data_IF_856236146648
#
_entry.id   IF_856236146648
#
_cell.length_a   1.000
_cell.length_b   1.000
_cell.length_c   1.000
_cell.angle_alpha   90.00
_cell.angle_beta   90.00
_cell.angle_gamma   90.00
#
_symmetry.space_group_name_H-M   'P 1'
#
loop_
_entity.id
_entity.type
_entity.pdbx_description
1 polymer ?
#
# COMPACT_ATOMS: atom_id res chain seq x y z
N UNK A 1 2.40 -12.45 0.08
CA UNK A 1 2.37 -12.24 -1.21
C UNK A 1 2.33 -10.55 -1.95
N UNK A 2 3.08 -10.32 -2.83
CA UNK A 2 2.80 -9.36 -3.16
C UNK A 2 1.78 -8.93 -4.67
N UNK A 3 0.96 -7.71 -4.23
CA UNK A 3 -0.39 -7.71 -5.55
C UNK A 3 -0.10 -6.68 -6.14
N UNK A 4 0.46 -5.63 -5.82
CA UNK A 4 0.34 -4.44 -6.57
C UNK A 4 -0.84 -3.82 -8.06
N UNK A 5 -2.15 -4.04 -6.80
CA UNK A 5 -3.28 -3.41 -6.72
C UNK A 5 -3.78 -1.92 -7.06
N UNK A 6 -4.21 -1.51 -7.88
CA UNK A 6 -4.28 0.17 -7.49
C UNK A 6 -5.70 0.20 -6.48
N UNK A 7 -5.40 0.78 -5.73
CA UNK A 7 -6.66 1.25 -4.54
C UNK A 7 -6.29 2.96 -4.33
N UNK A 8 -7.69 3.31 -4.39
CA UNK A 8 -8.05 5.14 -3.57
C UNK A 8 -7.45 4.74 -2.86
N UNK A 9 -6.58 5.87 -2.05
CA UNK A 9 -6.53 5.91 -0.88
C UNK A 9 -6.95 7.73 -0.44
N UNK A 10 -7.24 7.76 0.98
CA UNK A 10 -7.53 9.14 1.38
C UNK A 10 -6.34 9.63 2.35
N UNK A 11 -5.53 10.71 2.30
CA UNK A 11 -4.43 11.22 3.16
C UNK A 11 -4.84 12.17 3.92
N UNK A 12 -3.56 12.14 4.94
CA UNK A 12 -3.70 13.59 5.42
C UNK A 12 -3.01 14.58 4.94
N UNK A 13 -2.92 16.13 5.14
CA UNK A 13 -2.26 17.00 4.79
C UNK A 13 -1.07 16.62 4.26
N UNK A 14 0.04 15.63 5.00
CA UNK A 14 1.53 15.86 5.42
C UNK A 14 1.73 14.25 4.59
N UNK A 15 0.19 13.65 3.93
CA UNK A 15 0.35 12.58 2.72
C UNK A 15 0.66 11.02 3.57
N UNK A 16 0.10 11.06 4.34
CA UNK A 16 -0.06 9.87 5.48
C UNK A 16 -1.25 8.96 5.42
N UNK A 17 -1.65 7.59 5.31
CA UNK A 17 -2.66 7.43 4.71
C UNK A 17 -3.80 7.37 5.94
N UNK A 18 -5.02 7.83 5.43
CA UNK A 18 -6.11 7.93 6.61
C UNK A 18 -7.04 6.79 6.49
N UNK A 19 -7.36 6.70 4.94
CA UNK A 19 -8.66 5.44 4.53
C UNK A 19 -8.02 4.86 3.53
N UNK A 20 -8.64 3.71 3.40
CA UNK A 20 -8.38 3.37 1.56
C UNK A 20 -9.29 2.20 1.62
N UNK A 21 -9.84 1.86 0.29
CA UNK A 21 -11.04 1.32 -0.64
C UNK A 21 -10.63 0.33 -1.39
N UNK A 22 -10.44 -0.90 -1.00
CA UNK A 22 -10.04 -2.42 -1.22
C UNK A 22 -11.43 -3.39 -1.64
N UNK A 23 -11.48 -3.64 -2.18
CA UNK A 23 -12.62 -4.80 -2.84
C UNK A 23 -13.88 -4.21 -2.32
N UNK A 24 -14.13 -3.39 -2.67
CA UNK A 24 -15.65 -2.65 -2.05
C UNK A 24 -15.84 -2.47 -0.21
N UNK A 25 -14.44 -2.51 0.44
CA UNK A 25 -14.51 -2.25 1.81
C UNK A 25 -13.87 -1.07 1.99
N UNK A 26 -14.33 0.09 2.56
CA UNK A 26 -13.60 0.69 3.07
C UNK A 26 -13.04 0.73 4.34
N UNK A 27 -11.27 0.66 4.65
CA UNK A 27 -10.46 0.52 5.50
C UNK A 27 -9.94 2.07 6.56
N UNK A 28 -10.24 2.01 7.68
CA UNK A 28 -9.85 3.19 8.12
C UNK A 28 -8.15 2.80 8.99
N UNK A 29 -7.74 3.45 8.64
CA UNK A 29 -6.15 3.56 9.54
C UNK A 29 -6.45 3.38 10.84
N UNK A 30 -5.89 3.01 12.11
CA UNK A 30 -5.99 3.06 13.57
C UNK A 30 -4.72 2.92 13.99
N UNK A 31 -3.84 2.88 13.50
CA UNK A 31 -2.42 3.34 14.35
C UNK A 31 -1.21 4.17 13.14
N UNK A 32 -0.49 4.72 13.91
CA UNK A 32 0.67 5.30 13.16
C UNK A 32 1.32 4.49 12.29
N UNK A 33 1.40 4.89 10.98
CA UNK A 33 2.30 4.53 10.14
C UNK A 33 3.98 3.77 10.05
N UNK A 34 4.21 3.03 10.12
CA UNK A 34 5.40 2.70 9.91
C UNK A 34 5.45 3.10 7.76
N UNK A 35 6.65 3.61 7.71
CA UNK A 35 7.28 3.92 6.53
C UNK A 35 8.50 3.78 5.98
N UNK A 36 8.92 3.27 4.90
CA UNK A 36 10.23 2.87 4.34
C UNK A 36 10.50 2.89 2.60
N UNK A 37 11.31 3.16 2.01
CA UNK A 37 11.37 3.06 0.38
C UNK A 37 11.86 1.62 0.31
N UNK A 38 11.32 1.32 -1.09
CA UNK A 38 11.87 -0.16 -1.85
C UNK A 38 11.80 0.66 -3.15
N UNK A 39 12.02 -0.34 -3.95
CA UNK A 39 12.63 0.29 -5.48
C UNK A 39 11.92 -1.15 -6.49
N UNK A 40 11.14 -0.06 -7.18
CA UNK A 40 10.60 -1.30 -8.93
C UNK A 40 11.46 -1.58 -9.17
N UNK A 41 11.52 -2.26 -10.32
CA UNK A 41 12.32 -2.53 -11.82
C UNK A 41 11.92 -1.84 -12.76
N UNK A 42 12.23 -0.69 -12.47
CA UNK A 42 11.81 0.38 -13.47
C UNK A 42 11.98 0.36 -15.10
N UNK A 43 12.94 -0.81 -15.49
CA UNK A 43 13.26 -1.26 -17.16
C UNK A 43 11.94 -2.02 -17.07
N UNK A 44 10.99 -1.92 -16.56
CA UNK A 44 9.93 -2.83 -17.01
C UNK A 44 8.62 -1.60 -17.38
N UNK A 45 9.04 -0.90 -17.01
CA UNK A 45 7.49 0.57 -16.53
C UNK A 45 8.11 1.42 -17.81
N UNK A 46 9.77 1.92 -17.79
CA UNK A 46 10.19 3.04 -18.85
C UNK A 46 11.17 2.86 -19.51
N UNK A 47 11.58 3.35 -20.86
CA UNK A 47 12.16 2.70 -22.06
C UNK A 47 13.64 3.75 -21.81
N UNK A 48 13.86 4.22 -20.50
CA UNK A 48 15.69 4.97 -20.28
C UNK A 48 15.14 5.68 -18.77
N UNK A 49 16.62 5.23 -18.17
CA UNK A 49 16.46 6.02 -17.16
C UNK A 49 17.44 7.43 -17.02
N UNK A 50 16.85 8.67 -17.22
CA UNK A 50 17.40 9.93 -17.67
C UNK A 50 18.73 10.39 -15.87
N UNK A 51 19.17 10.75 -16.59
CA UNK A 51 20.22 11.06 -15.36
C UNK A 51 19.35 12.23 -14.09
N UNK A 52 19.57 11.95 -12.97
CA UNK A 52 18.68 12.60 -11.76
C UNK A 52 17.64 12.44 -11.00
N UNK A 53 16.63 11.63 -12.38
CA UNK A 53 15.27 10.49 -12.10
C UNK A 53 15.10 10.06 -11.22
N UNK A 54 15.95 9.49 -10.66
CA UNK A 54 15.85 7.86 -9.88
C UNK A 54 14.79 7.75 -8.98
N UNK A 55 14.57 9.20 -8.22
CA UNK A 55 13.53 9.33 -7.37
C UNK A 55 11.92 8.97 -7.69
N UNK A 56 11.99 9.53 -9.10
CA UNK A 56 10.76 9.07 -9.31
C UNK A 56 10.50 7.90 -10.16
N UNK A 57 11.75 7.30 -11.00
CA UNK A 57 11.49 6.17 -11.21
C UNK A 57 11.67 5.34 -10.60
N UNK A 58 12.57 4.99 -9.74
CA UNK A 58 12.67 3.58 -8.78
C UNK A 58 11.93 3.70 -8.00
N UNK A 59 12.50 4.91 -6.94
CA UNK A 59 11.75 5.06 -5.39
C UNK A 59 10.01 4.60 -5.36
N UNK A 60 9.27 3.88 -4.66
CA UNK A 60 8.14 3.53 -3.89
C UNK A 60 8.39 3.83 -2.43
N UNK A 61 7.85 4.78 -1.93
CA UNK A 61 7.83 5.63 -0.55
C UNK A 61 6.40 4.15 -0.43
N UNK A 62 6.38 3.24 1.04
CA UNK A 62 5.49 2.46 1.39
C UNK A 62 5.06 2.94 2.87
N UNK A 63 3.75 2.94 3.44
CA UNK A 63 3.29 2.77 4.21
C UNK A 63 2.71 1.30 4.44
N UNK A 64 2.71 0.59 5.81
CA UNK A 64 2.55 -0.37 6.73
C UNK A 64 1.79 0.79 7.62
N UNK A 65 0.24 0.02 7.35
CA UNK A 65 -0.64 0.04 8.43
C UNK A 65 -1.90 -0.59 8.38
N UNK A 66 -2.23 -0.56 10.25
CA UNK A 66 -3.26 -1.22 10.76
C UNK A 66 -4.27 -0.69 10.71
N UNK A 67 -5.46 -1.44 9.92
CA UNK A 67 -6.93 -0.64 9.35
C UNK A 67 -7.90 -1.71 9.39
N UNK A 68 -8.89 -1.37 10.17
CA UNK A 68 -10.23 -1.87 10.34
C UNK A 68 -10.91 -1.49 8.92
N UNK A 69 -12.22 -2.28 8.93
CA UNK A 69 -12.97 -2.50 7.65
C UNK A 69 -14.40 -1.26 8.30
N UNK A 70 -14.60 -0.10 7.70
CA UNK A 70 -15.45 0.49 8.50
C UNK A 70 -16.71 0.10 7.78
N UNK A 71 -17.05 -0.54 7.66
CA UNK A 71 -18.55 -1.20 6.92
C UNK A 71 -19.05 -2.54 7.52
N UNK A 72 -19.90 -2.27 8.44
CA UNK A 72 -20.61 -3.02 9.73
C UNK A 72 -21.28 -4.59 8.59
N UNK A 73 -20.70 -5.61 9.27
CA UNK A 73 -21.44 -6.97 9.17
C UNK A 73 -19.74 -7.65 7.97
N UNK A 74 -19.43 -7.20 7.70
CA UNK A 74 -18.28 -7.25 7.37
C UNK A 74 -17.11 -8.75 7.47
N UNK A 75 -16.95 -9.88 7.44
CA UNK A 75 -15.96 -10.51 7.80
C UNK A 75 -14.55 -10.19 7.15
N UNK A 76 -14.35 -9.02 7.47
CA UNK A 76 -13.63 -8.40 6.34
C UNK A 76 -12.31 -8.18 7.66
N UNK A 77 -11.12 -9.06 7.22
CA UNK A 77 -9.67 -9.05 7.88
C UNK A 77 -9.55 -8.15 8.13
N UNK A 78 -9.55 -7.72 9.52
CA UNK A 78 -8.65 -7.23 10.53
C UNK A 78 -7.25 -7.07 10.14
N UNK A 79 -6.31 -6.24 9.49
CA UNK A 79 -4.82 -6.68 9.47
C UNK A 79 -4.18 -5.20 9.07
N UNK A 80 -3.06 -5.78 8.69
CA UNK A 80 -1.66 -4.78 8.25
C UNK A 80 -1.65 -4.87 7.06
N UNK A 81 -1.76 -3.58 5.99
CA UNK A 81 -1.58 -3.53 4.25
C UNK A 81 -0.25 -2.51 4.64
N UNK A 82 0.35 -3.04 3.58
CA UNK A 82 1.34 -2.08 2.59
C UNK A 82 0.71 -1.44 1.42
N UNK A 83 0.74 -0.17 2.06
CA UNK A 83 0.30 0.70 0.38
C UNK A 83 1.71 1.49 0.27
N UNK A 84 1.36 1.90 -1.32
CA UNK A 84 2.82 2.94 -1.78
C UNK A 84 2.31 3.47 -2.85
N UNK A 85 3.33 4.89 -2.84
CA UNK A 85 2.71 5.38 -3.55
C UNK A 85 3.41 5.88 -4.94
N UNK A 86 2.80 5.07 -6.40
CA UNK A 86 3.61 5.39 -7.18
C UNK A 86 3.82 6.75 -7.45
N UNK A 87 5.05 7.36 -7.64
CA UNK A 87 5.64 8.68 -7.72
C UNK A 87 5.39 9.55 -9.20
N UNK A 88 5.57 8.29 -9.83
CA UNK A 88 5.54 8.51 -11.68
C UNK A 88 3.63 8.68 -12.08
N UNK A 89 3.12 7.75 -11.61
CA UNK A 89 1.45 8.33 -12.04
C UNK A 89 0.78 9.09 -11.08
N UNK A 90 0.98 9.33 -10.23
CA UNK A 90 0.47 9.62 -8.66
C UNK A 90 -0.58 8.59 -7.87
N UNK A 91 -0.46 7.39 -8.35
CA UNK A 91 -1.47 6.37 -8.09
C UNK A 91 -0.75 5.59 -6.64
N UNK A 92 -1.94 5.41 -6.26
CA UNK A 92 -1.67 4.32 -4.86
C UNK A 92 -1.83 2.65 -5.12
N UNK A 93 -1.01 1.83 -4.63
CA UNK A 93 -0.74 0.46 -4.86
C UNK A 93 -0.75 -0.12 -3.82
N UNK A 94 -1.71 -1.22 -3.77
CA UNK A 94 -1.98 -2.00 -2.47
C UNK A 94 -0.77 -3.36 -2.03
N UNK A 95 0.79 -3.30 -1.93
CA UNK A 95 1.14 -4.38 -2.37
C UNK A 95 1.35 -5.59 -1.06
N UNK A 96 0.53 -5.58 -0.17
CA UNK A 96 0.93 -6.62 0.54
C UNK A 96 -0.61 -6.61 1.51
N UNK A 97 -1.08 -7.33 2.11
CA UNK A 97 -2.48 -7.33 3.10
C UNK A 97 -1.78 -8.77 3.64
N UNK A 98 -1.38 -8.79 5.37
CA UNK A 98 -1.13 -9.54 6.08
C UNK A 98 -2.50 -9.67 7.41
N UNK A 99 -2.59 -11.02 7.73
CA UNK A 99 -3.79 -10.98 8.75
C UNK A 99 -3.06 -12.04 9.78
N UNK A 100 -4.03 -12.35 10.61
CA UNK A 100 -3.47 -12.97 11.69
C UNK A 100 -3.73 -14.03 11.67
N UNK A 101 -4.95 -14.56 10.85
CA UNK A 101 -5.49 -15.71 9.87
C UNK A 101 -4.41 -16.54 8.72
N UNK A 102 -3.87 -15.29 8.07
CA UNK A 102 -3.12 -16.07 6.66
C UNK A 102 -1.44 -16.36 7.50
N UNK A 103 -0.97 -15.44 8.50
CA UNK A 103 0.15 -15.81 8.94
C UNK A 103 -0.14 -17.58 9.29
N UNK A 104 -1.21 -17.82 10.41
CA UNK A 104 -1.09 -19.04 11.17
C UNK A 104 -1.42 -19.93 10.22
N UNK A 105 -2.09 -19.65 8.85
CA UNK A 105 -2.11 -20.79 7.87
C UNK A 105 -0.48 -20.92 7.11
N UNK A 106 0.52 -20.21 6.82
CA UNK A 106 1.57 -20.48 6.56
C UNK A 106 2.77 -20.99 7.37
N UNK A 107 2.13 -21.19 8.47
CA UNK A 107 3.19 -21.65 9.70
C UNK A 107 2.89 -22.81 10.62
N UNK A 108 1.75 -23.67 10.05
CA UNK A 108 1.00 -24.89 10.36
C UNK A 108 1.66 -26.06 9.67
#
# INVERSE_FOLDING_TARGET
MRIDERVPVETTEAGSPLRFTWRRVVYGVVSPPEVWVTRREWWRSATRAPRGEGTTLLELPVWRVDALPLTDGAHRVDGTFDLALDRATGDWLLLGVFDDEVEQQLFA
#
